data_IF_057733218535
#
_entry.id   IF_057733218535
#
_cell.length_a   1.000
_cell.length_b   1.000
_cell.length_c   1.000
_cell.angle_alpha   90.00
_cell.angle_beta   90.00
_cell.angle_gamma   90.00
#
_symmetry.space_group_name_H-M   'P 1'
#
loop_
_entity.id
_entity.type
_entity.pdbx_description
1 polymer ?
#
# COMPACT_ATOMS: atom_id res chain seq x y z
N UNK A 1 -55.94 13.33 46.27
CA UNK A 1 -55.84 14.40 46.19
C UNK A 1 -54.70 14.61 45.78
N UNK A 2 -54.12 15.81 44.91
CA UNK A 2 -53.12 15.52 43.94
C UNK A 2 -52.09 16.48 45.74
N UNK A 3 -50.86 16.07 45.12
CA UNK A 3 -49.54 16.59 45.75
C UNK A 3 -48.37 16.75 44.64
N UNK A 4 -47.61 17.24 44.11
CA UNK A 4 -46.98 17.99 42.88
C UNK A 4 -45.65 18.23 43.62
N UNK A 5 -44.58 17.72 42.94
CA UNK A 5 -43.15 17.59 43.00
C UNK A 5 -42.15 18.71 43.75
N UNK A 6 -41.23 18.32 44.61
CA UNK A 6 -40.21 18.88 43.34
C UNK A 6 -39.06 18.12 42.90
N UNK A 7 -38.00 17.98 42.03
CA UNK A 7 -36.94 18.09 42.33
C UNK A 7 -35.62 17.26 43.03
N UNK A 8 -35.04 16.42 42.17
CA UNK A 8 -33.76 16.20 42.19
C UNK A 8 -32.88 15.51 41.19
N UNK A 9 -31.52 16.97 40.86
CA UNK A 9 -30.70 16.72 39.63
C UNK A 9 -30.22 15.26 39.91
N UNK A 10 -29.80 14.61 39.62
CA UNK A 10 -28.08 13.79 39.39
C UNK A 10 -28.08 13.48 38.36
N UNK A 11 -26.47 13.48 37.90
CA UNK A 11 -26.78 13.26 36.60
C UNK A 11 -26.39 12.45 35.47
N UNK A 12 -26.91 12.97 34.53
CA UNK A 12 -26.85 11.74 33.12
C UNK A 12 -26.00 10.83 32.68
N UNK A 13 -25.39 9.94 33.25
CA UNK A 13 -24.28 8.75 32.85
C UNK A 13 -24.38 8.62 30.90
N UNK A 14 -24.13 10.08 30.36
CA UNK A 14 -23.42 9.97 29.37
C UNK A 14 -21.92 9.94 29.39
N UNK A 15 -21.65 8.52 28.99
CA UNK A 15 -20.46 8.17 28.06
C UNK A 15 -19.69 6.65 29.19
N UNK A 16 -20.12 5.41 27.79
CA UNK A 16 -19.06 4.21 27.87
C UNK A 16 -19.75 3.73 26.54
N UNK A 17 -20.39 4.00 25.40
CA UNK A 17 -20.67 3.30 24.22
C UNK A 17 -19.94 4.82 22.92
N UNK A 18 -18.90 5.14 23.38
CA UNK A 18 -18.44 6.05 21.70
C UNK A 18 -16.96 5.65 21.28
N UNK A 19 -16.35 4.88 21.79
CA UNK A 19 -14.91 5.13 21.71
C UNK A 19 -14.51 3.51 21.04
N UNK A 20 -15.10 3.18 20.41
CA UNK A 20 -14.62 1.45 20.05
C UNK A 20 -14.55 1.26 18.34
N UNK A 21 -14.97 2.14 17.70
CA UNK A 21 -15.91 1.38 16.11
C UNK A 21 -14.30 2.18 15.41
N UNK A 22 -13.67 3.25 15.53
CA UNK A 22 -12.51 4.15 15.08
C UNK A 22 -11.31 3.27 14.38
N UNK A 23 -10.62 2.24 15.13
CA UNK A 23 -9.32 2.27 14.74
C UNK A 23 -9.07 0.53 14.56
N UNK A 24 -9.83 -0.16 13.92
CA UNK A 24 -9.40 -1.62 13.23
C UNK A 24 -9.43 -1.43 11.71
N UNK A 25 -10.49 -0.64 10.55
CA UNK A 25 -10.62 -0.63 9.71
C UNK A 25 -9.39 -0.23 8.76
N UNK A 26 -9.08 1.33 9.33
CA UNK A 26 -7.75 2.40 8.49
C UNK A 26 -6.56 0.70 8.44
N UNK A 27 -6.31 0.68 9.99
CA UNK A 27 -4.91 -0.68 9.99
C UNK A 27 -5.02 -1.61 8.82
N UNK A 28 -6.34 -2.12 8.92
CA UNK A 28 -6.07 -3.29 8.21
C UNK A 28 -6.60 -2.79 6.10
N UNK A 29 -6.87 -1.57 5.76
CA UNK A 29 -7.32 -1.03 4.87
C UNK A 29 -5.69 -0.30 3.68
N UNK A 30 -4.89 -0.02 5.07
CA UNK A 30 -3.21 0.37 4.54
C UNK A 30 -2.69 -0.89 4.57
N UNK A 31 -2.38 -1.75 5.30
CA UNK A 31 -1.96 -2.96 5.11
C UNK A 31 -2.32 -3.72 3.91
N UNK A 32 -3.47 -3.94 3.42
CA UNK A 32 -3.89 -4.45 1.95
C UNK A 32 -3.37 -3.26 1.00
N UNK A 33 -3.36 -2.17 0.93
CA UNK A 33 -2.89 -1.25 0.07
C UNK A 33 -1.65 -1.61 -0.04
N UNK A 34 -0.78 -1.82 1.18
CA UNK A 34 0.72 -1.68 1.15
C UNK A 34 1.11 -3.41 0.24
N UNK A 35 0.41 -4.42 0.50
CA UNK A 35 0.32 -5.16 -0.38
C UNK A 35 0.52 -5.33 -1.51
N UNK A 36 -0.67 -4.82 -1.69
CA UNK A 36 -1.30 -4.36 -3.49
C UNK A 36 0.13 -3.87 -4.05
N UNK A 37 0.51 -2.91 -3.79
CA UNK A 37 1.53 -2.02 -4.24
C UNK A 37 3.00 -2.91 -4.19
N UNK A 38 3.27 -4.22 -3.35
CA UNK A 38 4.41 -5.28 -3.08
C UNK A 38 4.06 -6.06 -4.76
N UNK A 39 3.22 -6.19 -4.42
CA UNK A 39 2.65 -6.70 -5.41
C UNK A 39 3.21 -6.67 -6.87
N UNK A 40 2.52 -5.13 -7.75
CA UNK A 40 2.80 -4.69 -8.48
C UNK A 40 4.02 -4.73 -8.99
N UNK A 41 5.05 -3.68 -7.36
CA UNK A 41 6.85 -4.28 -7.89
C UNK A 41 7.18 -5.52 -8.36
N UNK A 42 6.41 -6.86 -7.42
CA UNK A 42 6.79 -7.89 -7.84
C UNK A 42 6.95 -7.74 -9.83
N UNK A 43 5.60 -7.69 -9.69
CA UNK A 43 4.84 -8.32 -11.45
C UNK A 43 6.17 -7.27 -12.41
N UNK A 44 6.11 -6.29 -11.94
CA UNK A 44 6.76 -5.13 -12.72
C UNK A 44 8.45 -5.48 -13.19
N UNK A 45 8.95 -6.22 -11.32
CA UNK A 45 10.20 -7.15 -11.84
C UNK A 45 10.33 -8.36 -12.83
N UNK A 46 9.19 -9.04 -12.65
CA UNK A 46 8.99 -10.16 -13.16
C UNK A 46 8.49 -9.99 -15.20
N UNK A 47 8.07 -8.83 -15.66
CA UNK A 47 8.04 -8.81 -16.36
C UNK A 47 9.74 -7.89 -17.35
N UNK A 48 9.89 -7.37 -16.29
CA UNK A 48 11.53 -6.84 -16.81
C UNK A 48 12.52 -7.72 -16.90
N UNK A 49 12.49 -8.76 -16.24
CA UNK A 49 13.11 -9.86 -15.88
C UNK A 49 12.97 -10.67 -17.41
N UNK A 50 12.17 -10.93 -18.03
CA UNK A 50 11.47 -11.79 -19.26
C UNK A 50 12.32 -10.92 -20.23
N UNK A 51 11.32 -9.87 -20.15
CA UNK A 51 11.77 -8.70 -21.44
C UNK A 51 13.26 -8.19 -21.97
N UNK A 52 14.12 -8.62 -20.44
CA UNK A 52 15.76 -7.74 -20.40
C UNK A 52 16.71 -8.71 -19.85
N UNK A 53 16.31 -10.26 -20.15
CA UNK A 53 17.46 -11.27 -19.70
C UNK A 53 18.82 -11.48 -19.67
N UNK A 54 19.44 -10.64 -20.80
CA UNK A 54 20.54 -10.59 -20.64
C UNK A 54 20.77 -9.19 -19.86
N UNK A 55 20.26 -8.17 -19.78
CA UNK A 55 20.58 -6.98 -18.68
C UNK A 55 19.96 -7.25 -17.57
N UNK A 56 19.10 -8.07 -17.56
CA UNK A 56 18.27 -8.12 -15.79
C UNK A 56 19.43 -8.95 -15.02
N UNK A 57 20.20 -10.38 -15.74
CA UNK A 57 21.23 -11.16 -14.99
C UNK A 57 22.31 -10.51 -14.61
N UNK A 58 22.55 -9.53 -15.81
CA UNK A 58 24.13 -8.42 -15.68
C UNK A 58 23.79 -7.93 -14.33
N UNK A 59 22.92 -6.99 -14.16
CA UNK A 59 22.13 -6.04 -13.35
C UNK A 59 21.97 -6.61 -11.84
N UNK A 60 21.23 -7.57 -11.86
CA UNK A 60 21.05 -8.40 -11.03
C UNK A 60 20.93 -9.82 -10.84
N UNK A 61 22.87 -10.18 -10.15
CA UNK A 61 23.21 -10.99 -10.39
C UNK A 61 23.10 -12.25 -9.41
N UNK A 62 22.82 -11.70 -8.00
CA UNK A 62 22.20 -12.09 -7.08
C UNK A 62 20.67 -11.89 -6.00
N UNK A 63 20.24 -12.61 -5.65
CA UNK A 63 18.90 -12.72 -5.01
C UNK A 63 18.67 -11.42 -4.06
N UNK A 64 20.01 -11.11 -3.26
CA UNK A 64 19.89 -9.75 -2.23
C UNK A 64 19.69 -8.74 -2.88
N UNK A 65 21.36 -8.29 -4.30
CA UNK A 65 20.61 -7.46 -4.81
C UNK A 65 19.05 -7.04 -5.84
N UNK A 66 18.56 -7.93 -6.34
CA UNK A 66 17.46 -8.07 -6.50
C UNK A 66 16.31 -7.14 -5.53
N UNK A 67 16.46 -7.64 -4.36
CA UNK A 67 15.42 -7.47 -3.45
C UNK A 67 15.52 -6.19 -2.88
N UNK A 68 17.19 -5.78 -2.49
CA UNK A 68 17.21 -4.09 -2.54
C UNK A 68 16.83 -3.44 -3.36
N UNK A 69 16.44 -3.50 -4.72
CA UNK A 69 16.45 -2.81 -5.84
C UNK A 69 15.23 -2.69 -5.85
N UNK A 70 13.86 -3.92 -5.80
CA UNK A 70 12.72 -3.89 -5.36
C UNK A 70 12.20 -3.08 -4.42
N UNK A 71 12.98 -2.91 -2.85
CA UNK A 71 12.92 -2.25 -2.25
C UNK A 71 12.60 -0.86 -2.54
N UNK A 72 13.81 -0.37 -2.53
CA UNK A 72 13.90 0.92 -3.51
C UNK A 72 12.93 1.37 -3.96
N UNK A 73 12.68 0.60 -5.21
CA UNK A 73 11.74 1.00 -5.77
C UNK A 73 9.99 0.76 -5.58
N UNK A 74 10.10 0.11 -4.35
CA UNK A 74 8.96 0.29 -3.55
C UNK A 74 8.74 1.73 -2.74
N UNK A 75 9.74 2.26 -2.10
CA UNK A 75 9.27 3.44 -1.86
C UNK A 75 9.65 4.67 -2.26
N UNK A 76 10.32 4.46 -3.44
CA UNK A 76 10.53 5.85 -4.60
C UNK A 76 8.90 5.88 -5.04
N UNK A 77 8.30 4.93 -5.71
CA UNK A 77 7.24 4.70 -6.33
C UNK A 77 6.00 4.50 -5.52
N UNK A 78 6.30 4.97 -3.85
CA UNK A 78 5.20 5.07 -2.96
C UNK A 78 3.80 6.18 -3.07
N UNK A 79 3.69 6.81 -4.10
CA UNK A 79 3.09 7.67 -4.34
C UNK A 79 1.94 7.48 -5.64
N UNK A 80 2.55 6.65 -6.49
CA UNK A 80 1.64 6.05 -7.42
C UNK A 80 1.08 5.13 -7.07
N UNK A 81 -0.21 5.12 -8.10
CA UNK A 81 -1.23 3.50 -7.83
C UNK A 81 -0.86 2.24 -8.08
N UNK A 82 -1.09 1.07 -7.73
CA UNK A 82 -0.81 -0.08 -8.69
C UNK A 82 -0.96 -0.25 -9.92
N UNK A 83 -2.13 0.23 -10.37
CA UNK A 83 -2.24 0.30 -12.19
C UNK A 83 -1.77 1.24 -12.97
N UNK A 84 -0.91 2.41 -12.18
CA UNK A 84 -0.13 3.18 -12.80
C UNK A 84 1.02 2.75 -13.04
N UNK A 85 2.04 1.73 -12.25
CA UNK A 85 2.93 0.75 -12.21
C UNK A 85 2.85 0.07 -13.35
N UNK A 86 1.62 -0.84 -13.29
CA UNK A 86 1.80 -1.84 -14.71
C UNK A 86 1.99 -1.15 -15.39
N UNK A 87 1.04 -0.42 -15.84
CA UNK A 87 1.14 0.13 -17.54
C UNK A 87 2.20 0.97 -17.62
N UNK A 88 2.61 1.77 -17.04
CA UNK A 88 3.99 2.56 -17.23
C UNK A 88 5.21 1.26 -17.44
N UNK A 89 5.21 0.29 -16.96
CA UNK A 89 5.97 -1.04 -17.11
C UNK A 89 5.86 -1.73 -18.81
N UNK A 90 4.90 -1.75 -18.81
CA UNK A 90 4.35 -2.24 -20.53
C UNK A 90 4.76 -1.54 -21.58
N UNK A 91 4.25 0.09 -21.35
CA UNK A 91 4.82 1.00 -22.11
C UNK A 91 5.94 1.30 -22.11
N UNK A 92 7.32 1.13 -21.14
CA UNK A 92 8.71 0.93 -21.57
C UNK A 92 8.81 -0.10 -21.98
N UNK A 93 8.48 -1.28 -21.58
CA UNK A 93 8.88 -2.39 -22.63
C UNK A 93 9.02 -2.65 -23.76
N UNK A 94 7.80 -1.34 -24.26
CA UNK A 94 7.32 -1.31 -25.74
C UNK A 94 8.21 -0.26 -26.48
N UNK A 95 8.66 0.71 -25.62
CA UNK A 95 9.37 2.12 -25.92
C UNK A 95 10.67 1.52 -25.73
N UNK A 96 11.53 1.20 -24.99
CA UNK A 96 12.60 1.01 -24.29
C UNK A 96 13.50 -0.13 -24.74
N UNK A 97 14.38 0.16 -25.31
CA UNK A 97 15.63 -0.93 -25.58
C UNK A 97 16.47 -1.72 -24.46
N UNK A 98 16.27 -0.74 -23.38
CA UNK A 98 17.22 -1.10 -22.18
C UNK A 98 16.50 -1.58 -21.21
N UNK A 99 16.85 -1.72 -20.29
CA UNK A 99 16.49 -1.95 -18.59
C UNK A 99 16.17 -0.71 -17.85
N UNK A 100 14.92 -0.17 -17.84
CA UNK A 100 14.90 0.55 -17.00
C UNK A 100 15.40 0.77 -15.62
N UNK A 101 15.81 2.05 -15.26
CA UNK A 101 16.01 2.15 -13.94
C UNK A 101 15.65 3.20 -12.56
N UNK A 102 15.28 3.30 -11.88
CA UNK A 102 14.47 4.61 -11.81
C UNK A 102 15.18 5.80 -11.70
#
# INVERSE_FOLDING_TARGET
MSKISPTEAGPARYNAMGEQIQTTGEAAADKAGKAEKIDAINQVFSLFRINYHNQFYAAYNDTDTLNQAKRLWLQSLATFQQQTLLVAARDIIEQSEYLPTL
#
